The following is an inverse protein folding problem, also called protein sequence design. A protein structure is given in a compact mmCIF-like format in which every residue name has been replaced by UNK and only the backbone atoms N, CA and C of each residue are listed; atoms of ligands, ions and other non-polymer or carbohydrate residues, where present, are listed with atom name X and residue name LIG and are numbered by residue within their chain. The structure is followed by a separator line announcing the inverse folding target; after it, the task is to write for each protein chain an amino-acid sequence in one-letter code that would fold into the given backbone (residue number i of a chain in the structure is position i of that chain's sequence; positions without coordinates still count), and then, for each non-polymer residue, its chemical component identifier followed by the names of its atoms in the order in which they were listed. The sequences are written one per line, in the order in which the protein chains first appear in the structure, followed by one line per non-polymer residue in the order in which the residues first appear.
data_IF_600834271879
#
_entry.id   IF_600834271879
#
_cell.length_a   1.000
_cell.length_b   1.000
_cell.length_c   1.000
_cell.angle_alpha   90.00
_cell.angle_beta   90.00
_cell.angle_gamma   90.00
#
_symmetry.space_group_name_H-M   'P 1'
#
loop_
_entity.id
_entity.type
_entity.pdbx_description
1 polymer ?
#
# COMPACT_ATOMS: atom_id res chain seq x y z
N UNK A 1 23.06 44.31 17.93
CA UNK A 1 22.68 43.45 16.87
C UNK A 1 22.23 42.50 17.42
N UNK A 2 21.26 42.23 16.62
CA UNK A 2 20.78 40.42 16.98
C UNK A 2 20.53 40.12 15.35
N UNK A 3 21.32 39.35 15.02
CA UNK A 3 20.69 38.55 14.17
C UNK A 3 20.85 36.49 14.52
N UNK A 4 20.03 36.10 14.99
CA UNK A 4 19.14 35.54 14.27
C UNK A 4 19.16 34.24 13.16
N UNK A 5 19.99 33.62 14.06
CA UNK A 5 20.62 32.36 13.04
C UNK A 5 18.96 31.62 12.95
N UNK A 6 18.19 31.19 12.05
CA UNK A 6 17.23 30.46 11.91
C UNK A 6 17.78 28.81 12.30
N UNK A 7 16.52 27.91 12.32
CA UNK A 7 16.54 26.74 12.93
C UNK A 7 17.30 26.13 11.69
N UNK A 8 17.62 25.80 11.15
CA UNK A 8 18.19 24.44 10.24
C UNK A 8 17.27 23.81 9.86
N UNK A 9 16.34 23.84 8.62
CA UNK A 9 15.66 23.05 8.80
C UNK A 9 15.79 21.31 8.70
N UNK A 10 15.33 20.86 10.08
CA UNK A 10 15.79 19.60 10.55
C UNK A 10 15.19 18.54 9.00
N UNK A 11 16.52 18.19 8.61
CA UNK A 11 16.52 17.48 7.27
C UNK A 11 16.63 15.80 8.24
N UNK A 12 15.56 15.41 8.35
CA UNK A 12 15.49 14.03 8.66
C UNK A 12 15.72 13.01 7.95
N UNK A 13 17.05 12.28 8.28
CA UNK A 13 17.76 11.67 7.09
C UNK A 13 16.27 10.79 6.56
N UNK A 14 16.18 10.25 5.28
CA UNK A 14 15.02 9.72 4.71
C UNK A 14 15.82 8.51 4.64
N UNK A 15 15.91 7.58 5.92
CA UNK A 15 15.49 6.19 5.61
C UNK A 15 14.55 5.77 4.92
N UNK A 16 14.40 4.55 4.52
CA UNK A 16 13.51 3.86 3.34
C UNK A 16 12.96 2.61 4.00
N UNK A 17 11.45 2.69 4.27
CA UNK A 17 10.83 1.17 4.80
C UNK A 17 10.71 0.75 3.45
N UNK A 18 11.03 -0.78 3.99
CA UNK A 18 11.00 -2.04 3.28
C UNK A 18 9.72 -2.75 3.16
N UNK A 19 8.99 -2.85 2.18
CA UNK A 19 7.85 -3.63 2.31
C UNK A 19 8.59 -5.46 1.79
N UNK A 20 8.31 -6.40 2.92
CA UNK A 20 8.90 -7.74 2.14
C UNK A 20 7.37 -8.91 2.53
N UNK A 21 7.70 -9.92 1.66
CA UNK A 21 6.77 -10.86 2.01
C UNK A 21 7.62 -11.91 3.22
N UNK A 22 6.87 -12.50 3.78
CA UNK A 22 7.80 -13.57 4.73
C UNK A 22 7.39 -13.72 5.86
N UNK A 23 7.54 -14.93 6.45
CA UNK A 23 6.75 -15.15 8.16
C UNK A 23 7.80 -14.11 9.00
N UNK A 24 7.07 -14.25 10.23
CA UNK A 24 7.19 -12.81 11.43
C UNK A 24 8.16 -13.21 11.79
N UNK A 25 9.18 -14.15 11.54
CA UNK A 25 11.22 -13.71 11.65
C UNK A 25 11.81 -13.96 11.08
N UNK A 26 11.00 -14.50 9.54
CA UNK A 26 12.55 -15.06 8.54
C UNK A 26 13.26 -13.30 8.08
N UNK A 27 14.57 -13.15 7.86
CA UNK A 27 15.27 -12.40 7.05
C UNK A 27 15.07 -12.30 5.38
N UNK A 28 15.16 -13.92 5.15
CA UNK A 28 14.59 -14.25 3.62
C UNK A 28 13.79 -13.83 3.22
N UNK A 29 13.07 -12.88 2.01
CA UNK A 29 11.72 -12.53 1.73
C UNK A 29 12.06 -11.72 0.38
N UNK A 30 11.37 -11.68 -0.29
CA UNK A 30 10.94 -11.04 -1.28
C UNK A 30 10.72 -9.38 -1.07
N UNK A 31 11.69 -8.15 -1.47
CA UNK A 31 10.95 -7.13 -1.49
C UNK A 31 10.72 -6.60 -2.45
N UNK A 32 9.43 -6.15 -1.73
CA UNK A 32 7.81 -5.66 -2.45
C UNK A 32 7.95 -4.02 -3.03
N UNK A 33 8.36 -3.39 -2.17
CA UNK A 33 8.11 -1.66 -2.70
C UNK A 33 9.28 -1.44 -1.42
N UNK A 34 9.69 -0.24 -1.89
CA UNK A 34 10.80 0.60 -1.31
C UNK A 34 10.47 2.05 -0.94
N UNK A 35 9.60 2.50 -0.33
CA UNK A 35 9.08 3.93 0.11
C UNK A 35 9.84 5.03 0.70
N UNK A 36 9.93 6.25 0.67
CA UNK A 36 10.56 7.26 1.61
C UNK A 36 9.26 7.26 2.89
N UNK A 37 10.04 7.12 4.06
CA UNK A 37 9.06 6.75 5.06
C UNK A 37 7.69 7.23 5.26
N UNK A 38 7.96 9.11 4.94
CA UNK A 38 6.41 9.56 4.41
C UNK A 38 5.16 8.97 3.83
N UNK A 39 6.14 8.08 2.67
CA UNK A 39 4.75 7.09 1.97
C UNK A 39 4.62 6.32 2.09
N UNK A 40 5.26 5.29 2.95
CA UNK A 40 4.95 4.44 4.06
C UNK A 40 4.21 4.50 4.57
N UNK A 41 4.02 5.40 5.53
CA UNK A 41 2.97 6.19 7.00
C UNK A 41 1.75 6.43 6.32
N UNK A 42 1.64 7.43 5.15
CA UNK A 42 0.68 7.14 4.59
C UNK A 42 -0.20 6.09 3.94
N UNK A 43 0.54 5.63 3.09
CA UNK A 43 -0.04 3.68 2.88
C UNK A 43 -0.74 2.82 3.94
N UNK A 44 0.18 3.09 4.86
CA UNK A 44 -0.18 2.26 6.81
C UNK A 44 -1.33 2.55 6.80
N UNK A 45 -1.58 3.93 7.05
CA UNK A 45 -2.46 4.35 7.78
C UNK A 45 -3.71 4.30 6.94
N UNK A 46 -3.72 4.40 5.72
CA UNK A 46 -5.03 4.70 4.92
C UNK A 46 -5.44 3.45 4.86
N UNK A 47 -4.27 2.36 4.69
CA UNK A 47 -4.48 0.49 4.56
C UNK A 47 -5.46 0.24 5.91
N UNK A 48 -4.66 0.65 7.21
CA UNK A 48 -5.34 -0.17 8.76
C UNK A 48 -6.69 0.90 8.12
N UNK A 49 -6.83 1.98 8.12
CA UNK A 49 -8.47 2.60 8.54
C UNK A 49 -9.51 2.14 7.14
N UNK A 50 -9.00 1.65 5.95
CA UNK A 50 -9.76 0.77 5.15
C UNK A 50 -10.04 -0.58 5.94
N UNK A 51 -9.36 -0.91 5.92
CA UNK A 51 -9.18 -2.49 6.96
C UNK A 51 -10.27 -2.66 7.77
N UNK A 52 -10.44 -1.68 8.83
CA UNK A 52 -11.38 -1.52 9.69
C UNK A 52 -12.86 -1.13 9.21
N UNK A 53 -13.28 -0.36 8.18
CA UNK A 53 -13.96 0.01 7.66
C UNK A 53 -14.48 -1.49 6.66
N UNK A 54 -13.54 -2.25 6.06
CA UNK A 54 -14.00 -3.42 5.31
C UNK A 54 -14.05 -4.44 6.38
N UNK A 55 -13.71 -4.72 7.49
CA UNK A 55 -13.64 -5.76 8.72
C UNK A 55 -12.80 -6.59 7.92
N UNK A 56 -11.75 -6.18 7.37
CA UNK A 56 -10.77 -7.48 6.44
C UNK A 56 -9.34 -6.84 7.20
N UNK A 57 -8.33 -7.37 8.03
CA UNK A 57 -6.85 -7.12 7.91
C UNK A 57 -6.28 -6.69 6.61
N UNK A 58 -5.47 -5.81 6.52
CA UNK A 58 -4.79 -5.14 5.13
C UNK A 58 -3.92 -6.12 4.98
N UNK A 59 -3.55 -7.08 6.13
CA UNK A 59 -1.78 -7.84 5.55
C UNK A 59 -0.82 -7.28 5.68
N UNK A 60 -0.54 -5.63 5.84
CA UNK A 60 0.91 -5.22 6.75
C UNK A 60 0.67 -4.95 7.90
N UNK A 61 1.95 -5.34 8.02
CA UNK A 61 2.35 -5.27 9.88
C UNK A 61 3.07 -4.11 10.30
N UNK A 62 3.26 -4.21 11.54
CA UNK A 62 4.09 -2.76 11.81
C UNK A 62 5.38 -2.78 11.45
N UNK A 63 6.08 -1.44 11.09
CA UNK A 63 6.75 -1.42 10.64
C UNK A 63 8.14 -1.59 11.97
N UNK A 64 9.26 -1.92 11.68
CA UNK A 64 10.10 -2.83 12.48
C UNK A 64 11.58 -2.45 12.15
N UNK A 65 12.18 -1.66 12.79
CA UNK A 65 13.91 -1.21 11.96
C UNK A 65 13.35 -1.15 10.54
N UNK A 66 12.18 0.01 10.18
CA UNK A 66 12.34 0.26 8.72
C UNK A 66 11.80 -0.75 8.01
N UNK A 67 11.28 -1.92 8.74
CA UNK A 67 10.49 -3.02 7.69
C UNK A 67 9.55 -2.83 8.15
N UNK A 68 8.30 -3.21 7.34
CA UNK A 68 7.26 -3.29 7.18
C UNK A 68 6.63 -5.13 6.37
N UNK A 69 6.05 -6.17 7.29
CA UNK A 69 6.18 -7.25 6.47
C UNK A 69 4.62 -7.07 6.49
N UNK A 70 4.34 -8.05 5.09
CA UNK A 70 3.23 -8.11 4.44
C UNK A 70 2.65 -9.90 4.53
N UNK A 71 1.67 -10.12 4.52
CA UNK A 71 1.01 -11.34 4.83
C UNK A 71 -0.22 -11.52 3.57
N UNK A 72 0.62 -11.74 2.26
CA UNK A 72 0.20 -12.34 1.39
C UNK A 72 -1.27 -12.77 1.03
N UNK A 73 -1.48 -13.50 1.81
CA UNK A 73 -2.80 -14.11 1.53
C UNK A 73 -3.66 -13.38 2.39
N UNK A 74 -3.51 -12.09 3.56
CA UNK A 74 -4.37 -11.28 3.89
C UNK A 74 -4.21 -10.15 3.09
N UNK A 75 -3.57 -9.97 2.36
CA UNK A 75 -3.16 -8.66 1.44
C UNK A 75 -4.35 -9.17 0.13
N UNK A 76 -4.38 -10.48 -0.42
CA UNK A 76 -4.96 -10.77 -0.98
C UNK A 76 -6.39 -10.95 -0.81
N UNK A 77 -6.85 -11.16 0.59
CA UNK A 77 -8.47 -10.99 0.90
C UNK A 77 -8.85 -9.49 1.04
N UNK A 78 -7.72 -8.80 1.61
CA UNK A 78 -7.92 -7.32 1.68
C UNK A 78 -8.38 -6.41 0.35
N UNK A 79 -7.50 -7.04 -0.91
CA UNK A 79 -7.92 -6.39 -2.23
C UNK A 79 -8.72 -7.05 -2.99
N UNK A 80 -9.47 -7.88 -2.35
CA UNK A 80 -10.76 -8.50 -3.07
C UNK A 80 -11.63 -7.81 -2.40
N UNK A 81 -11.80 -7.70 -0.90
CA UNK A 81 -12.89 -6.61 -0.40
C UNK A 81 -12.75 -5.55 -0.97
N UNK A 82 -11.61 -4.79 -0.81
CA UNK A 82 -11.56 -3.09 -1.29
C UNK A 82 -12.13 -3.29 -2.95
N UNK A 83 -11.93 -4.11 -3.35
CA UNK A 83 -12.48 -3.87 -4.91
C UNK A 83 -13.94 -4.12 -5.10
N UNK A 84 -14.67 -5.34 -4.40
CA UNK A 84 -16.11 -5.38 -4.42
C UNK A 84 -16.59 -4.36 -3.78
N UNK A 85 -16.32 -3.55 -2.16
CA UNK A 85 -16.55 -2.12 -1.88
C UNK A 85 -16.08 -1.38 -2.98
N UNK A 86 -15.73 -0.73 -3.32
CA UNK A 86 -15.38 -0.15 -4.80
C UNK A 86 -16.32 -0.23 -5.91
N UNK A 87 -16.61 -1.28 -6.10
CA UNK A 87 -18.07 -1.96 -6.61
C UNK A 87 -19.21 -1.26 -6.77
N UNK A 88 -19.41 -1.84 -5.45
CA UNK A 88 -20.66 -1.97 -4.66
C UNK A 88 -21.36 -0.64 -4.23
N UNK A 89 -20.17 0.41 -3.70
CA UNK A 89 -20.59 2.09 -2.99
C UNK A 89 -21.12 3.05 -4.32
N UNK A 90 -22.09 3.50 -3.73
CA UNK A 90 -22.10 4.62 -5.05
C UNK A 90 -21.66 5.75 -4.61
N UNK A 91 -20.76 6.08 -3.42
CA UNK A 91 -20.65 6.91 -2.64
C UNK A 91 -18.97 7.62 -3.77
N UNK A 92 -19.21 8.52 -4.45
CA UNK A 92 -18.33 8.99 -5.70
C UNK A 92 -16.94 9.17 -5.03
N UNK A 93 -16.97 10.16 -3.53
CA UNK A 93 -16.11 10.50 -2.63
C UNK A 93 -15.14 9.72 -2.00
N UNK A 94 -16.13 7.88 -1.71
CA UNK A 94 -15.07 7.44 -1.28
C UNK A 94 -14.34 6.39 -1.95
N UNK A 95 -15.14 5.95 -3.47
CA UNK A 95 -14.40 5.32 -4.74
C UNK A 95 -12.86 6.61 -4.54
N UNK A 96 -12.97 7.85 -4.74
CA UNK A 96 -11.61 8.60 -5.10
C UNK A 96 -10.39 8.43 -3.95
N UNK A 97 -11.25 8.42 -3.00
CA UNK A 97 -10.30 8.49 -1.90
C UNK A 97 -9.69 7.06 -1.77
N UNK A 98 -10.00 5.57 -1.77
CA UNK A 98 -9.72 4.24 -2.24
C UNK A 98 -8.59 4.50 -3.61
N UNK A 99 -9.40 4.84 -4.28
CA UNK A 99 -8.76 4.56 -6.15
C UNK A 99 -6.57 4.22 -5.71
N UNK A 100 -6.51 4.87 -5.44
CA UNK A 100 -4.78 5.14 -5.48
C UNK A 100 -4.25 4.49 -4.33
N UNK A 101 -5.09 4.19 -2.89
CA UNK A 101 -4.67 3.16 -1.94
C UNK A 101 -4.75 1.46 -2.52
N UNK A 102 -5.78 1.10 -3.37
CA UNK A 102 -5.92 0.03 -3.82
C UNK A 102 -5.24 -0.48 -5.07
N UNK A 103 -4.79 0.47 -5.96
CA UNK A 103 -3.79 0.48 -7.25
C UNK A 103 -2.83 0.35 -6.75
N UNK A 104 -2.14 0.67 -5.33
CA UNK A 104 -1.02 0.45 -4.65
C UNK A 104 -0.95 -0.71 -3.88
N UNK A 105 -1.93 -1.10 -3.58
CA UNK A 105 -2.30 -2.72 -2.33
C UNK A 105 -1.86 -4.10 -3.70
N UNK A 106 -2.90 -3.33 -4.61
CA UNK A 106 -2.89 -4.64 -6.03
C UNK A 106 -1.21 -4.74 -6.10
N UNK A 107 -0.42 -3.79 -6.86
CA UNK A 107 1.53 -3.83 -7.21
C UNK A 107 1.68 -4.92 -5.91
N UNK A 108 1.76 -4.30 -4.68
CA UNK A 108 2.10 -5.26 -3.95
C UNK A 108 2.08 -6.82 -3.74
N UNK A 109 0.34 -6.81 -3.71
CA UNK A 109 0.45 -8.57 -4.42
C UNK A 109 0.65 -9.22 -5.44
N UNK A 110 0.87 -8.14 -6.48
CA UNK A 110 1.30 -9.02 -7.93
C UNK A 110 2.72 -9.11 -7.43
N UNK A 111 3.54 -8.05 -6.78
CA UNK A 111 4.88 -8.20 -6.50
C UNK A 111 5.18 -9.64 -5.95
N UNK A 112 4.33 -9.74 -4.90
CA UNK A 112 3.90 -10.99 -3.94
C UNK A 112 4.23 -12.51 -4.71
N UNK A 113 3.52 -12.43 -6.04
CA UNK A 113 3.41 -13.30 -6.85
C UNK A 113 2.09 -14.27 -6.34
N UNK A 114 0.89 -13.42 -5.92
CA UNK A 114 -0.36 -13.60 -5.41
C UNK A 114 -1.30 -13.01 -6.95
N UNK A 115 -1.91 -13.83 -6.98
CA UNK A 115 -3.15 -13.65 -8.15
C UNK A 115 -3.80 -12.03 -7.74
N UNK A 116 -3.68 -10.83 -8.76
CA UNK A 116 -4.49 -10.16 -8.39
C UNK A 116 -6.27 -10.14 -8.48
N UNK A 117 -7.12 -9.72 -7.40
CA UNK A 117 -8.53 -10.50 -7.73
C UNK A 117 -8.73 -9.61 -8.52
N UNK A 118 -9.73 -9.90 -9.81
CA UNK A 118 -10.66 -9.99 -10.35
C UNK A 118 -11.93 -9.27 -10.63
N UNK A 119 -12.69 -8.59 -10.69
CA UNK A 119 -13.91 -7.74 -11.47
C UNK A 119 -14.55 -8.88 -12.45
N UNK A 120 -15.62 -9.49 -12.38
CA UNK A 120 -16.68 -9.44 -12.98
C UNK A 120 -16.83 -9.15 -14.18
N UNK A 121 -16.96 -7.31 -14.22
CA UNK A 121 -16.80 -6.66 -15.56
C UNK A 121 -15.69 -6.52 -15.88
N UNK A 122 -15.35 -6.83 -17.42
CA UNK A 122 -13.88 -6.79 -17.90
C UNK A 122 -13.36 -5.60 -17.93
N UNK A 123 -14.37 -4.76 -18.49
CA UNK A 123 -14.04 -3.07 -18.43
C UNK A 123 -13.16 -2.80 -17.14
N UNK A 124 -14.08 -2.79 -16.18
CA UNK A 124 -13.32 -2.68 -14.77
C UNK A 124 -12.05 -3.62 -14.27
N UNK A 125 -12.33 -5.06 -15.26
CA UNK A 125 -10.53 -5.44 -14.50
C UNK A 125 -9.92 -4.98 -15.35
N UNK A 126 -9.74 -4.50 -16.60
CA UNK A 126 -8.65 -4.13 -17.53
C UNK A 126 -8.38 -2.86 -17.15
N UNK A 127 -9.44 -1.61 -16.05
CA UNK A 127 -8.98 -0.50 -15.38
C UNK A 127 -7.77 -0.59 -14.29
N UNK A 128 -8.61 -1.56 -13.45
CA UNK A 128 -7.91 -1.67 -12.42
C UNK A 128 -6.37 -2.44 -12.88
N UNK A 129 -6.29 -2.98 -14.02
CA UNK A 129 -4.79 -3.79 -14.35
C UNK A 129 -3.87 -2.92 -15.02
N UNK A 130 -4.55 -1.79 -15.69
CA UNK A 130 -3.90 -0.41 -15.88
C UNK A 130 -3.50 0.58 -14.93
N UNK A 131 -4.05 1.06 -14.36
CA UNK A 131 -4.12 1.58 -12.90
C UNK A 131 -2.56 1.19 -12.10
N UNK A 132 -2.77 -0.73 -11.80
CA UNK A 132 -1.84 -1.36 -11.09
C UNK A 132 -0.48 -0.78 -11.95
N UNK A 133 -0.37 -1.52 -13.18
CA UNK A 133 0.53 -1.38 -14.00
C UNK A 133 1.42 0.29 -13.81
N UNK A 134 0.56 1.33 -14.28
CA UNK A 134 1.30 2.88 -13.50
C UNK A 134 1.42 2.90 -12.53
N UNK A 135 1.03 2.57 -11.33
CA UNK A 135 1.12 2.75 -9.87
C UNK A 135 3.10 1.75 -9.84
N UNK A 136 3.34 0.38 -10.67
CA UNK A 136 3.92 -0.47 -10.34
C UNK A 136 5.27 0.27 -11.18
N UNK A 137 5.13 0.72 -12.34
CA UNK A 137 6.36 2.36 -12.80
C UNK A 137 7.01 3.13 -11.74
N UNK A 138 6.58 3.53 -10.89
CA UNK A 138 6.38 4.49 -9.97
C UNK A 138 6.96 3.92 -8.41
N UNK A 139 6.65 2.83 -8.30
CA UNK A 139 6.73 2.04 -7.20
C UNK A 139 8.10 1.18 -6.79
N UNK A 140 9.60 2.12 -6.44
CA UNK A 140 11.02 1.33 -6.21
C UNK A 140 10.94 0.22 -5.83
N UNK A 141 11.52 -0.80 -5.77
CA UNK A 141 12.07 -2.24 -5.05
C UNK A 141 13.02 -1.75 -4.30
#
# INVERSE_FOLDING_TARGET
MSSDGAPEGARFPVSHTWFRTGPTHSAAGTGLWRPDDRVAVLFLGHAALLADLLRAPSGCGDVVNGECRVDDSLLEAFCSAALAEYGATEQGIQRTLTVGLIATALVLLDRAGRPVPGSVVPEQQAAWAALRDQHSAVMPR
#
